data_IF_091213189242
#
_entry.id   IF_091213189242
#
_cell.length_a   1.000
_cell.length_b   1.000
_cell.length_c   1.000
_cell.angle_alpha   90.00
_cell.angle_beta   90.00
_cell.angle_gamma   90.00
#
_symmetry.space_group_name_H-M   'P 1'
#
loop_
_entity.id
_entity.type
_entity.pdbx_description
1 polymer ?
#
# COMPACT_ATOMS: atom_id res chain seq x y z
N UNK A 1 -29.20 -3.42 -10.52
CA UNK A 1 -29.21 -2.60 -12.00
C UNK A 1 -27.54 -2.02 -11.67
N UNK A 2 -26.78 -2.93 -12.17
CA UNK A 2 -24.90 -2.18 -11.83
C UNK A 2 -24.71 -2.04 -13.14
N UNK A 3 -23.50 -1.30 -12.83
CA UNK A 3 -22.39 -0.81 -14.11
C UNK A 3 -22.11 -1.48 -15.47
N UNK A 4 -22.44 -1.13 -16.35
CA UNK A 4 -22.71 -2.33 -17.23
C UNK A 4 -21.74 -2.38 -18.17
N UNK A 5 -20.77 -1.58 -17.76
CA UNK A 5 -19.47 -2.01 -18.79
C UNK A 5 -17.96 -2.01 -17.87
N UNK A 6 -17.53 -2.92 -18.33
CA UNK A 6 -16.11 -3.11 -17.73
C UNK A 6 -15.51 -2.40 -17.69
N UNK A 7 -14.98 -1.61 -18.80
CA UNK A 7 -14.06 -0.67 -18.51
C UNK A 7 -14.46 0.45 -17.63
N UNK A 8 -16.02 1.11 -17.00
CA UNK A 8 -16.47 2.17 -16.48
C UNK A 8 -16.30 1.26 -15.19
N UNK A 9 -16.30 0.32 -14.99
CA UNK A 9 -16.42 -0.49 -13.39
C UNK A 9 -14.21 -0.58 -13.21
N UNK A 10 -13.60 -0.71 -14.21
CA UNK A 10 -12.07 -0.07 -14.28
C UNK A 10 -11.59 0.79 -13.82
N UNK A 11 -12.38 1.94 -14.58
CA UNK A 11 -11.93 3.55 -14.55
C UNK A 11 -12.68 3.81 -13.07
N UNK A 12 -14.04 3.61 -12.98
CA UNK A 12 -14.46 3.70 -11.40
C UNK A 12 -13.18 3.11 -10.45
N UNK A 13 -12.80 2.08 -10.38
CA UNK A 13 -12.06 1.82 -9.64
C UNK A 13 -10.49 2.25 -9.49
N UNK A 14 -10.18 2.64 -10.38
CA UNK A 14 -9.01 3.88 -10.85
C UNK A 14 -9.04 4.83 -10.80
N UNK A 15 -10.26 5.57 -10.75
CA UNK A 15 -10.28 7.21 -10.44
C UNK A 15 -10.81 7.38 -8.78
N UNK A 16 -11.85 6.31 -7.89
CA UNK A 16 -11.71 6.58 -6.79
C UNK A 16 -10.56 5.97 -5.61
N UNK A 17 -9.86 4.93 -6.21
CA UNK A 17 -8.82 4.25 -5.45
C UNK A 17 -7.03 5.23 -5.91
N UNK A 18 -7.69 6.59 -6.34
CA UNK A 18 -6.41 7.75 -6.57
C UNK A 18 -6.17 8.06 -4.87
N UNK A 19 -5.00 8.16 -4.77
CA UNK A 19 -4.09 8.62 -3.73
C UNK A 19 -4.24 9.90 -3.59
N UNK A 20 -5.40 11.30 -3.71
CA UNK A 20 -6.18 12.12 -3.57
C UNK A 20 -6.48 12.19 -2.21
N UNK A 21 -6.36 12.47 -0.70
CA UNK A 21 -7.51 12.30 0.31
C UNK A 21 -8.38 13.04 -0.20
N UNK A 22 -8.33 13.89 -0.49
CA UNK A 22 -10.12 14.83 -1.06
C UNK A 22 -11.17 13.66 -1.72
N UNK A 23 -10.51 13.05 -3.13
CA UNK A 23 -11.26 12.06 -3.56
C UNK A 23 -11.62 10.89 -2.73
N UNK A 24 -10.63 10.01 -1.68
CA UNK A 24 -10.40 9.12 -0.57
C UNK A 24 -11.95 9.79 -0.30
N UNK A 25 -12.18 10.48 0.68
CA UNK A 25 -13.15 11.38 1.71
C UNK A 25 -14.22 11.21 0.69
N UNK A 26 -14.21 11.45 -1.07
CA UNK A 26 -15.93 11.55 -1.44
C UNK A 26 -15.86 9.99 -1.44
N UNK A 27 -15.27 8.80 -1.90
CA UNK A 27 -15.34 7.55 -2.15
C UNK A 27 -16.27 6.89 -1.00
N UNK A 28 -15.58 7.48 0.43
CA UNK A 28 -15.98 7.12 1.66
C UNK A 28 -17.75 7.13 1.93
N UNK A 29 -17.45 8.60 1.32
CA UNK A 29 -19.26 9.69 1.84
C UNK A 29 -19.87 8.58 0.76
N UNK A 30 -19.85 8.67 -0.53
CA UNK A 30 -20.52 7.78 -1.45
C UNK A 30 -20.84 6.40 -0.79
N UNK A 31 -20.06 5.48 -0.48
CA UNK A 31 -20.25 4.37 -0.45
C UNK A 31 -21.39 4.56 0.90
N UNK A 32 -21.26 5.70 2.00
CA UNK A 32 -22.10 5.80 2.76
C UNK A 32 -23.47 5.73 2.60
N UNK A 33 -23.52 6.68 2.40
CA UNK A 33 -24.59 7.01 1.28
C UNK A 33 -24.89 6.46 0.88
N UNK A 34 -25.02 5.42 0.04
CA UNK A 34 -25.69 4.28 -1.04
C UNK A 34 -25.81 2.81 0.04
N UNK A 35 -24.67 2.38 0.64
CA UNK A 35 -24.92 1.38 1.90
C UNK A 35 -25.94 1.79 2.88
N UNK A 36 -26.56 3.13 2.96
CA UNK A 36 -27.46 3.41 4.21
C UNK A 36 -27.06 3.65 5.58
N UNK A 37 -25.79 3.37 5.60
CA UNK A 37 -25.18 3.45 7.19
C UNK A 37 -25.08 1.55 7.37
N UNK A 38 -25.71 0.81 7.14
CA UNK A 38 -25.91 -0.34 6.70
C UNK A 38 -24.43 -1.18 7.49
N UNK A 39 -23.10 -0.61 7.12
CA UNK A 39 -22.08 -1.25 7.03
C UNK A 39 -21.31 -0.69 8.46
N UNK A 40 -20.90 -1.39 9.88
CA UNK A 40 -20.71 -0.64 10.60
C UNK A 40 -19.15 -0.12 10.55
N UNK A 41 -18.15 -0.66 9.37
CA UNK A 41 -17.22 -0.35 9.10
C UNK A 41 -16.98 -0.11 7.64
N UNK A 42 -17.14 1.16 7.54
CA UNK A 42 -17.47 1.80 5.60
C UNK A 42 -16.00 1.78 5.56
N UNK A 43 -15.01 0.44 4.72
CA UNK A 43 -13.84 0.64 3.86
C UNK A 43 -13.42 1.48 2.45
N UNK A 44 -12.96 1.94 2.17
CA UNK A 44 -12.45 2.03 0.85
C UNK A 44 -13.17 1.17 -0.22
N UNK A 45 -12.65 -0.37 -0.03
CA UNK A 45 -12.87 -1.51 -0.48
C UNK A 45 -14.58 -1.58 -0.47
N UNK A 46 -15.06 -1.85 0.49
CA UNK A 46 -16.55 -1.71 0.86
C UNK A 46 -17.45 -0.62 0.45
N UNK A 47 -16.43 0.41 0.15
CA UNK A 47 -17.23 1.41 -0.46
C UNK A 47 -17.24 1.30 -1.96
N UNK A 48 -16.25 0.89 -2.74
CA UNK A 48 -15.87 0.58 -4.24
C UNK A 48 -16.78 -0.11 -4.43
N UNK A 49 -17.26 -1.51 -3.80
CA UNK A 49 -18.30 -2.23 -4.24
C UNK A 49 -19.51 -2.21 -4.30
N UNK A 50 -19.95 -1.36 -3.00
CA UNK A 50 -21.00 -0.90 -2.92
C UNK A 50 -21.59 0.43 -4.20
N UNK A 51 -20.34 0.73 -4.52
CA UNK A 51 -20.84 1.76 -5.63
C UNK A 51 -20.78 1.32 -6.71
N UNK A 52 -20.32 0.30 -6.52
CA UNK A 52 -20.29 -0.84 -8.33
C UNK A 52 -21.72 -1.65 -8.48
N UNK A 53 -21.73 -2.09 -7.52
CA UNK A 53 -23.01 -3.00 -7.24
C UNK A 53 -24.08 -1.76 -7.18
N UNK A 54 -24.23 -0.53 -6.79
CA UNK A 54 -25.58 -0.10 -6.60
C UNK A 54 -25.83 1.38 -7.48
N UNK A 55 -24.89 1.66 -8.40
CA UNK A 55 -24.70 2.56 -9.30
C UNK A 55 -24.80 2.28 -10.71
N UNK A 56 -25.91 2.46 -11.61
CA UNK A 56 -26.38 2.23 -12.91
C UNK A 56 -25.70 2.59 -14.27
N UNK A 57 -24.63 3.79 -13.90
CA UNK A 57 -23.80 4.11 -14.76
C UNK A 57 -22.44 4.69 -14.16
N UNK A 58 -21.36 5.19 -14.61
CA UNK A 58 -20.11 5.98 -14.10
C UNK A 58 -20.36 7.33 -14.60
N UNK A 59 -20.81 7.50 -15.55
CA UNK A 59 -21.17 9.38 -15.45
C UNK A 59 -22.11 9.84 -14.47
N UNK A 60 -23.29 9.00 -14.14
CA UNK A 60 -24.23 9.88 -13.24
C UNK A 60 -23.70 9.40 -11.94
N UNK A 61 -22.71 8.76 -11.79
CA UNK A 61 -21.80 8.69 -10.42
C UNK A 61 -20.79 9.95 -10.22
N UNK A 62 -20.10 10.08 -11.65
CA UNK A 62 -18.98 11.48 -11.09
C UNK A 62 -20.11 12.75 -11.27
N UNK A 63 -21.06 12.58 -11.82
CA UNK A 63 -22.25 13.70 -11.56
C UNK A 63 -22.55 14.10 -10.49
N UNK A 64 -22.34 13.18 -9.55
CA UNK A 64 -22.69 13.75 -8.03
C UNK A 64 -22.15 14.76 -7.29
N UNK A 65 -23.17 16.12 -6.62
CA UNK A 65 -22.16 17.31 -6.25
C UNK A 65 -21.02 16.73 -5.57
N UNK A 66 -20.95 15.88 -4.88
CA UNK A 66 -19.82 15.52 -4.18
C UNK A 66 -18.47 15.34 -4.63
N UNK A 67 -18.56 14.75 -6.25
CA UNK A 67 -17.36 15.13 -7.04
C UNK A 67 -17.50 15.68 -7.87
N UNK A 68 -16.49 16.80 -6.92
CA UNK A 68 -16.36 18.50 -7.70
C UNK A 68 -15.49 18.64 -9.08
N UNK A 69 -15.96 19.58 -10.16
CA UNK A 69 -15.24 19.47 -11.28
C UNK A 69 -13.50 19.33 -11.29
N UNK A 70 -12.85 19.78 -9.99
CA UNK A 70 -11.46 19.66 -9.23
C UNK A 70 -11.41 18.97 -9.91
N UNK A 71 -11.43 17.51 -9.36
CA UNK A 71 -11.29 16.01 -8.73
C UNK A 71 -11.13 15.55 -10.24
N UNK A 72 -11.97 15.86 -11.15
CA UNK A 72 -12.35 15.09 -12.56
C UNK A 72 -11.20 16.16 -13.05
N UNK A 73 -10.79 17.27 -13.24
CA UNK A 73 -9.49 17.87 -14.21
C UNK A 73 -8.19 17.36 -13.34
N UNK A 74 -7.99 16.96 -11.92
CA UNK A 74 -6.77 16.73 -11.72
C UNK A 74 -6.53 15.16 -12.46
N UNK A 75 -7.94 13.99 -12.16
CA UNK A 75 -7.64 12.93 -12.63
C UNK A 75 -7.38 12.55 -14.45
N UNK A 76 -8.00 13.57 -14.99
CA UNK A 76 -7.67 13.63 -16.47
C UNK A 76 -6.04 14.25 -16.56
N UNK A 77 -5.55 14.84 -15.95
CA UNK A 77 -4.15 15.75 -15.76
C UNK A 77 -3.32 14.64 -15.90
N UNK A 78 -3.46 13.60 -14.96
CA UNK A 78 -2.44 12.87 -14.56
C UNK A 78 -2.58 11.67 -15.59
N UNK A 79 -3.39 11.48 -16.87
CA UNK A 79 -3.27 11.28 -17.88
C UNK A 79 -3.02 11.76 -19.20
N UNK A 80 -2.04 13.08 -18.89
CA UNK A 80 -1.72 13.78 -19.71
C UNK A 80 -3.14 14.05 -20.65
N UNK A 81 -4.28 14.43 -20.24
CA UNK A 81 -5.05 14.97 -20.74
C UNK A 81 -5.53 16.06 -20.68
N UNK A 82 -4.90 17.35 -21.38
CA UNK A 82 -5.06 18.52 -20.93
C UNK A 82 -6.18 19.22 -21.35
N UNK A 83 -7.59 20.22 -20.70
CA UNK A 83 -8.43 20.41 -21.01
C UNK A 83 -8.52 22.01 -20.51
N UNK A 84 -9.38 23.26 -21.24
CA UNK A 84 -9.75 24.57 -20.82
C UNK A 84 -9.67 24.22 -19.83
N UNK A 85 -9.46 25.75 -18.43
CA UNK A 85 -9.97 25.74 -17.47
C UNK A 85 -11.49 25.65 -17.04
N UNK A 86 -11.74 26.70 -18.24
CA UNK A 86 -13.44 27.00 -18.32
C UNK A 86 -14.16 25.75 -18.70
N UNK A 87 -13.77 24.07 -19.18
CA UNK A 87 -14.72 22.83 -19.42
C UNK A 87 -15.15 22.56 -18.12
N UNK A 88 -16.93 22.86 -18.81
CA UNK A 88 -18.19 22.09 -18.21
C UNK A 88 -17.95 20.62 -17.35
N UNK A 89 -18.51 20.72 -15.79
CA UNK A 89 -18.31 19.11 -15.73
C UNK A 89 -18.99 18.14 -16.10
N UNK A 90 -19.59 17.86 -17.66
CA UNK A 90 -20.38 17.47 -18.61
C UNK A 90 -19.37 17.16 -19.25
N UNK A 91 -18.14 17.89 -20.32
CA UNK A 91 -17.05 17.54 -20.68
C UNK A 91 -16.26 16.83 -20.03
N UNK A 92 -15.64 17.34 -18.84
CA UNK A 92 -14.98 16.25 -18.06
C UNK A 92 -15.61 15.21 -17.93
N UNK A 93 -16.65 14.90 -17.26
CA UNK A 93 -17.06 13.55 -17.32
C UNK A 93 -16.99 12.61 -18.91
N UNK A 94 -17.41 13.39 -20.20
CA UNK A 94 -17.11 12.72 -21.07
C UNK A 94 -15.69 12.12 -21.66
N UNK A 95 -14.95 13.26 -21.01
CA UNK A 95 -13.46 12.45 -21.16
C UNK A 95 -12.99 11.80 -20.16
N UNK A 96 -13.42 11.82 -18.80
CA UNK A 96 -13.10 10.30 -18.08
C UNK A 96 -13.56 9.01 -18.98
N UNK A 97 -14.99 8.96 -19.55
CA UNK A 97 -15.24 8.33 -19.81
C UNK A 97 -14.63 7.33 -21.43
N UNK A 98 -14.16 8.21 -21.88
CA UNK A 98 -13.69 8.33 -23.25
C UNK A 98 -11.59 7.66 -22.94
N UNK A 99 -11.48 8.37 -21.64
CA UNK A 99 -10.26 7.91 -21.38
C UNK A 99 -10.37 6.05 -20.89
N UNK A 100 -11.85 6.13 -19.93
CA UNK A 100 -12.03 4.71 -19.62
C UNK A 100 -12.09 3.75 -20.96
N UNK A 101 -12.91 3.89 -21.84
CA UNK A 101 -12.91 2.71 -23.09
C UNK A 101 -11.86 2.96 -23.29
N UNK A 102 -11.06 4.12 -23.92
CA UNK A 102 -9.28 3.67 -24.23
C UNK A 102 -8.62 2.60 -23.42
N UNK A 103 -8.48 2.73 -22.14
CA UNK A 103 -7.38 2.32 -21.83
C UNK A 103 -7.78 0.79 -21.20
N UNK A 104 -9.56 0.58 -21.11
CA UNK A 104 -9.92 -0.80 -20.36
C UNK A 104 -10.84 -1.18 -21.37
N UNK A 105 -11.17 -0.64 -22.70
CA UNK A 105 -12.20 -0.91 -23.62
C UNK A 105 -11.94 -1.79 -24.51
N UNK A 106 -10.81 -2.28 -24.47
CA UNK A 106 -9.31 -3.18 -25.60
C UNK A 106 -9.33 -4.62 -24.92
N UNK A 107 -10.68 -5.07 -25.41
CA UNK A 107 -10.25 -6.86 -25.15
C UNK A 107 -11.90 -7.18 -25.83
N UNK A 108 -11.89 -6.95 -27.39
CA UNK A 108 -12.38 -8.35 -28.38
C UNK A 108 -12.99 -7.51 -29.48
N UNK A 109 -11.62 -7.68 -31.00
CA UNK A 109 -12.08 -7.93 -32.13
C UNK A 109 -11.30 -8.28 -33.17
N UNK A 110 -11.34 -10.06 -33.20
CA UNK A 110 -11.11 -10.83 -33.99
C UNK A 110 -12.16 -10.25 -35.45
N UNK A 111 -11.92 -9.85 -36.50
CA UNK A 111 -12.60 -9.77 -37.94
C UNK A 111 -12.58 -10.86 -38.30
N UNK A 112 -14.50 -12.01 -38.37
CA UNK A 112 -14.56 -12.53 -39.60
C UNK A 112 -15.98 -12.67 -39.39
N UNK A 113 -17.25 -12.04 -40.50
CA UNK A 113 -17.36 -12.37 -41.46
C UNK A 113 -18.55 -12.96 -41.08
N UNK A 114 -19.92 -12.54 -41.13
CA UNK A 114 -21.44 -13.43 -41.96
C UNK A 114 -22.43 -14.02 -40.60
N UNK A 115 -23.61 -13.36 -40.85
CA UNK A 115 -24.90 -13.17 -41.23
C UNK A 115 -25.46 -14.07 -39.73
N UNK A 116 -26.61 -13.26 -39.43
CA UNK A 116 -28.09 -13.76 -38.91
C UNK A 116 -28.41 -13.61 -37.43
N UNK A 117 -29.16 -12.70 -36.84
CA UNK A 117 -30.31 -12.28 -36.05
C UNK A 117 -31.11 -13.89 -36.06
N UNK A 118 -31.77 -13.51 -34.46
CA UNK A 118 -32.00 -12.99 -33.51
C UNK A 118 -32.90 -13.56 -32.19
N UNK A 119 -32.17 -13.30 -31.29
CA UNK A 119 -32.92 -14.20 -29.93
C UNK A 119 -34.03 -15.36 -29.25
N UNK A 120 -34.54 -15.07 -28.33
CA UNK A 120 -34.08 -14.36 -26.86
C UNK A 120 -34.22 -15.44 -25.63
N UNK A 121 -33.33 -15.13 -24.79
CA UNK A 121 -33.84 -14.97 -23.24
C UNK A 121 -33.94 -16.94 -22.76
N UNK A 122 -32.58 -17.51 -21.94
CA UNK A 122 -32.48 -16.74 -20.43
C UNK A 122 -32.83 -18.21 -19.99
N UNK A 123 -32.26 -18.88 -19.03
CA UNK A 123 -31.91 -19.33 -18.04
C UNK A 123 -31.12 -20.71 -17.97
N UNK A 124 -30.17 -20.88 -16.65
CA UNK A 124 -29.20 -21.74 -15.93
C UNK A 124 -27.30 -21.90 -16.49
N UNK A 125 -26.69 -21.47 -16.00
CA UNK A 125 -25.42 -21.69 -15.44
C UNK A 125 -24.33 -21.14 -14.80
N UNK A 126 -24.34 -20.93 -13.66
CA UNK A 126 -22.90 -20.59 -13.03
C UNK A 126 -21.76 -20.14 -13.48
N UNK A 127 -21.62 -18.98 -12.98
CA UNK A 127 -20.18 -18.93 -13.50
C UNK A 127 -19.54 -18.52 -12.02
N UNK A 128 -18.67 -19.68 -11.30
CA UNK A 128 -17.96 -20.34 -10.28
C UNK A 128 -17.10 -18.94 -10.14
N UNK A 129 -16.55 -18.46 -9.02
CA UNK A 129 -15.58 -17.56 -8.40
C UNK A 129 -14.37 -18.17 -8.80
N UNK A 130 -13.04 -17.63 -8.64
CA UNK A 130 -11.67 -18.38 -8.94
C UNK A 130 -11.99 -18.54 -6.87
N UNK A 131 -11.87 -19.80 -6.71
CA UNK A 131 -12.17 -20.20 -5.46
C UNK A 131 -10.73 -20.58 -5.06
N UNK A 132 -10.54 -20.54 -3.81
CA UNK A 132 -9.28 -20.78 -3.55
C UNK A 132 -9.17 -21.93 -2.99
N UNK A 133 -8.29 -22.38 -4.07
CA UNK A 133 -7.88 -24.28 -4.08
C UNK A 133 -6.52 -23.70 -4.30
N UNK A 134 -5.71 -24.89 -3.00
CA UNK A 134 -4.60 -25.34 -3.48
C UNK A 134 -4.73 -26.28 -4.52
N UNK A 135 -4.27 -26.12 -5.83
CA UNK A 135 -4.13 -27.03 -6.73
C UNK A 135 -2.63 -26.65 -7.37
N UNK A 136 -1.39 -27.32 -7.86
CA UNK A 136 -0.92 -26.76 -8.21
C UNK A 136 -0.62 -26.88 -9.40
N UNK A 137 0.27 -25.62 -10.17
CA UNK A 137 0.57 -24.95 -11.78
C UNK A 137 1.37 -24.41 -12.04
N UNK A 138 2.75 -24.31 -11.72
CA UNK A 138 3.54 -23.07 -12.23
C UNK A 138 3.46 -22.09 -12.59
N UNK A 139 3.02 -20.84 -11.77
CA UNK A 139 3.58 -19.16 -11.62
C UNK A 139 4.15 -18.74 -10.58
N UNK A 140 4.56 -19.55 -9.47
CA UNK A 140 5.29 -18.79 -8.45
C UNK A 140 6.07 -18.06 -8.69
N UNK A 141 6.67 -17.88 -9.84
CA UNK A 141 7.13 -16.44 -10.14
C UNK A 141 6.94 -15.21 -10.30
N UNK A 142 5.48 -15.20 -11.01
CA UNK A 142 5.11 -13.97 -11.19
C UNK A 142 4.01 -12.78 -10.25
N UNK A 143 3.95 -14.18 -9.17
CA UNK A 143 3.37 -12.85 -7.81
C UNK A 143 4.74 -12.47 -6.89
N UNK A 144 5.48 -12.62 -7.02
CA UNK A 144 7.27 -12.58 -6.41
C UNK A 144 7.63 -11.26 -7.08
N UNK A 145 7.77 -11.24 -8.65
CA UNK A 145 8.35 -10.66 -9.39
C UNK A 145 7.88 -9.14 -10.18
N UNK A 146 6.17 -8.91 -10.07
CA UNK A 146 5.18 -8.39 -9.49
C UNK A 146 5.58 -7.25 -8.43
N UNK A 147 5.58 -7.98 -6.97
CA UNK A 147 6.22 -7.54 -5.99
C UNK A 147 7.09 -5.75 -5.77
N UNK A 148 8.42 -7.15 -6.28
CA UNK A 148 9.63 -5.74 -6.48
C UNK A 148 9.51 -4.79 -7.38
N UNK A 149 8.51 -5.23 -8.99
CA UNK A 149 8.51 -4.17 -9.61
C UNK A 149 7.38 -3.12 -9.40
N UNK A 150 6.68 -3.71 -8.42
CA UNK A 150 5.63 -2.20 -8.01
C UNK A 150 6.09 -1.47 -6.23
N UNK A 151 6.99 -2.29 -5.79
CA UNK A 151 7.88 -1.78 -4.84
C UNK A 151 9.06 -0.67 -5.39
N UNK A 152 9.67 -1.14 -6.67
CA UNK A 152 10.52 -0.28 -7.22
C UNK A 152 9.68 1.02 -8.06
N UNK A 153 8.98 0.95 -8.58
CA UNK A 153 7.63 1.83 -9.10
C UNK A 153 7.82 2.87 -8.53
N UNK A 154 7.32 2.26 -7.14
CA UNK A 154 6.73 3.25 -6.05
C UNK A 154 8.12 4.24 -5.27
N UNK A 155 9.40 3.26 -5.47
CA UNK A 155 10.87 3.94 -5.74
C UNK A 155 10.74 5.07 -6.53
N UNK A 156 10.75 4.66 -7.38
CA UNK A 156 11.09 5.66 -8.75
C UNK A 156 10.05 6.97 -9.36
N UNK A 157 8.74 6.34 -8.66
CA UNK A 157 7.72 8.07 -8.80
C UNK A 157 7.71 8.74 -8.08
N UNK A 158 8.16 8.27 -6.36
CA UNK A 158 9.21 9.24 -5.29
C UNK A 158 10.51 10.43 -6.15
N UNK A 159 10.31 11.07 -6.64
CA UNK A 159 10.82 12.41 -6.60
C UNK A 159 11.20 13.45 -5.75
N UNK A 160 10.96 12.96 -4.37
CA UNK A 160 10.69 13.65 -3.30
C UNK A 160 9.39 12.97 -2.86
N UNK A 161 8.74 13.42 -1.69
CA UNK A 161 7.52 13.52 -0.97
C UNK A 161 6.49 12.30 -1.41
N UNK A 162 6.35 11.57 -0.65
CA UNK A 162 5.36 11.28 0.19
C UNK A 162 5.66 11.93 2.02
N UNK A 163 7.05 12.08 1.93
CA UNK A 163 7.71 12.91 2.72
C UNK A 163 7.18 14.21 2.88
N UNK A 164 6.26 14.91 3.42
CA UNK A 164 6.63 16.00 4.19
C UNK A 164 8.21 15.96 4.63
N UNK A 165 8.94 17.14 4.95
CA UNK A 165 9.93 16.65 5.79
C UNK A 165 10.20 16.59 6.69
N UNK A 166 9.38 16.21 7.73
CA UNK A 166 8.55 15.51 9.04
C UNK A 166 7.80 14.55 8.52
N UNK A 167 8.10 13.05 9.11
CA UNK A 167 6.92 11.77 8.75
C UNK A 167 5.33 12.22 9.54
N UNK A 168 4.59 12.48 8.29
CA UNK A 168 3.45 13.15 8.38
C UNK A 168 2.91 12.37 9.71
N UNK A 169 2.44 12.76 11.13
CA UNK A 169 1.36 12.76 11.62
C UNK A 169 1.17 14.40 11.18
N UNK A 170 -0.37 14.43 11.95
CA UNK A 170 -1.05 16.09 10.51
C UNK A 170 0.10 17.14 11.48
N UNK A 171 0.48 18.38 10.42
CA UNK A 171 1.43 19.69 10.50
C UNK A 171 -0.15 20.57 10.96
N UNK A 172 0.38 21.30 12.34
CA UNK A 172 -0.34 22.37 12.58
C UNK A 172 -1.83 22.72 12.87
N UNK A 173 -1.55 23.26 14.69
CA UNK A 173 -3.34 23.67 14.44
C UNK A 173 -3.55 25.26 13.70
N UNK A 174 -3.87 25.65 12.76
CA UNK A 174 -4.02 27.39 12.42
C UNK A 174 -5.47 27.13 13.04
N UNK A 175 -5.66 27.09 14.62
CA UNK A 175 -6.62 27.54 15.14
C UNK A 175 -6.19 27.67 16.67
N UNK A 176 -6.21 28.82 17.14
CA UNK A 176 -5.74 29.53 18.65
C UNK A 176 -7.08 28.42 19.40
N UNK A 177 -6.72 27.92 19.92
CA UNK A 177 -7.74 27.12 20.92
C UNK A 177 -8.17 25.55 21.69
N UNK A 178 -7.76 24.65 20.28
CA UNK A 178 -7.69 23.17 20.40
C UNK A 178 -5.93 22.99 21.81
N UNK A 179 -6.58 22.30 23.24
CA UNK A 179 -5.25 21.82 23.59
C UNK A 179 -4.58 20.31 22.67
N UNK A 180 -3.14 20.33 23.02
CA UNK A 180 -2.31 19.70 22.36
C UNK A 180 -2.43 18.52 22.48
N UNK A 181 -2.63 17.35 21.51
CA UNK A 181 -2.60 16.29 21.44
C UNK A 181 -3.26 15.33 21.12
N UNK A 182 -4.23 15.00 20.53
CA UNK A 182 -5.46 14.81 19.99
C UNK A 182 -5.95 14.02 18.74
N UNK A 183 -4.91 14.37 17.84
CA UNK A 183 -5.16 14.06 16.24
C UNK A 183 -4.23 12.69 16.04
N UNK A 184 -5.14 11.27 16.39
CA UNK A 184 -4.62 10.02 16.71
C UNK A 184 -4.15 9.80 14.70
N UNK A 185 -3.20 9.71 14.02
CA UNK A 185 -2.96 8.85 12.96
C UNK A 185 -3.27 7.44 13.36
N UNK A 186 -3.99 6.96 11.94
CA UNK A 186 -4.51 5.53 12.01
C UNK A 186 -3.45 4.78 12.23
N UNK A 187 -2.90 3.83 13.34
CA UNK A 187 -1.62 3.39 13.66
C UNK A 187 -1.34 2.94 12.70
N UNK A 188 -2.20 1.86 11.91
CA UNK A 188 -1.26 0.80 10.83
C UNK A 188 -1.08 1.47 9.67
N UNK A 189 -1.48 3.24 9.55
CA UNK A 189 -1.31 4.43 8.56
C UNK A 189 0.28 4.96 8.61
N UNK A 190 0.20 4.84 9.92
CA UNK A 190 1.58 5.39 10.63
C UNK A 190 2.88 4.07 10.54
N UNK A 191 2.90 3.04 10.60
CA UNK A 191 3.44 1.93 10.46
C UNK A 191 3.78 1.30 9.02
N UNK A 192 2.94 1.80 8.34
CA UNK A 192 2.97 1.26 6.60
C UNK A 192 3.91 1.91 5.90
N UNK A 193 3.36 4.03 6.33
CA UNK A 193 4.30 4.81 6.09
C UNK A 193 5.76 4.86 6.39
N UNK A 194 5.61 4.49 7.47
CA UNK A 194 7.27 4.35 7.95
C UNK A 194 8.16 3.32 7.34
N UNK A 195 7.45 1.86 7.55
CA UNK A 195 8.15 0.67 7.07
C UNK A 195 8.66 1.23 5.60
N UNK A 196 7.91 1.59 4.77
CA UNK A 196 8.26 2.17 3.23
C UNK A 196 8.97 3.01 3.01
N UNK A 197 9.53 3.93 3.88
CA UNK A 197 10.18 5.34 3.87
C UNK A 197 11.39 4.28 4.91
N UNK A 198 11.77 4.01 5.58
CA UNK A 198 12.55 2.91 6.35
C UNK A 198 13.30 2.13 5.10
N UNK A 199 12.69 1.20 5.01
CA UNK A 199 13.16 0.05 3.44
C UNK A 199 13.21 1.00 2.46
N UNK A 200 12.71 2.22 2.14
CA UNK A 200 13.73 2.75 0.81
C UNK A 200 15.03 3.61 1.22
N UNK A 201 15.26 3.84 2.58
CA UNK A 201 16.38 4.63 2.45
C UNK A 201 17.41 3.59 3.14
N UNK A 202 16.72 2.24 3.49
CA UNK A 202 17.63 1.32 3.86
C UNK A 202 18.36 0.97 2.19
N UNK A 203 17.39 0.39 1.72
CA UNK A 203 17.83 -0.05 -0.03
C UNK A 203 18.60 0.84 -0.74
N UNK A 204 18.71 2.56 -0.16
CA UNK A 204 19.37 3.41 -1.22
C UNK A 204 20.52 3.88 -0.47
N UNK A 205 21.15 3.14 0.76
CA UNK A 205 22.34 3.63 1.53
C UNK A 205 21.80 5.00 2.01
N UNK A 206 20.64 5.54 2.27
CA UNK A 206 20.37 7.15 2.54
C UNK A 206 19.71 6.77 3.82
N UNK A 207 20.05 5.74 4.96
CA UNK A 207 19.70 6.26 5.97
C UNK A 207 20.87 6.82 6.83
N UNK A 208 20.42 7.59 7.81
CA UNK A 208 21.31 8.38 8.58
C UNK A 208 21.39 8.25 10.19
N UNK A 209 22.16 8.26 11.15
CA UNK A 209 22.04 8.49 12.96
C UNK A 209 20.28 9.41 13.12
N UNK A 210 19.96 10.11 12.70
CA UNK A 210 19.00 11.03 12.38
C UNK A 210 17.66 10.10 12.65
N UNK A 211 17.65 9.32 12.51
CA UNK A 211 16.54 8.18 12.16
C UNK A 211 16.65 7.72 13.63
N UNK A 212 17.30 7.62 14.44
CA UNK A 212 17.38 7.01 15.30
C UNK A 212 17.66 7.52 17.18
N UNK A 213 17.00 6.61 17.92
CA UNK A 213 17.47 7.99 19.24
C UNK A 213 19.19 7.45 19.84
N UNK A 214 19.30 8.36 20.47
CA UNK A 214 20.57 7.69 20.90
C UNK A 214 20.99 6.88 21.70
N UNK A 215 19.93 5.97 22.56
CA UNK A 215 19.78 5.17 23.46
C UNK A 215 19.21 3.94 22.41
N UNK A 216 18.97 3.96 21.02
CA UNK A 216 18.26 2.81 20.45
C UNK A 216 19.08 1.65 20.30
N UNK A 217 18.55 0.33 19.99
CA UNK A 217 18.87 -0.89 19.97
C UNK A 217 18.70 -1.79 18.79
N UNK A 218 19.75 -2.41 17.80
CA UNK A 218 18.89 -3.48 17.34
C UNK A 218 19.46 -4.93 17.49
N UNK A 219 18.76 -5.29 16.95
CA UNK A 219 19.33 -6.87 16.62
C UNK A 219 18.91 -7.62 15.88
N UNK A 220 19.89 -8.51 14.94
CA UNK A 220 19.92 -9.12 13.66
C UNK A 220 19.83 -10.29 14.11
N UNK A 221 18.97 -10.98 13.29
CA UNK A 221 18.78 -12.71 13.53
C UNK A 221 18.99 -12.81 12.09
N UNK A 222 20.36 -13.63 11.73
CA UNK A 222 21.07 -14.09 9.98
C UNK A 222 20.91 -15.41 9.60
N UNK A 223 19.96 -16.20 9.59
CA UNK A 223 20.49 -17.68 9.01
C UNK A 223 20.10 -17.86 7.64
N UNK A 224 20.71 -18.18 7.11
CA UNK A 224 21.60 -18.06 5.33
C UNK A 224 21.97 -19.91 4.72
N UNK A 225 22.23 -20.30 6.12
CA UNK A 225 22.17 -22.05 6.04
C UNK A 225 22.04 -22.24 7.06
N UNK A 226 22.28 -23.63 7.33
CA UNK A 226 22.29 -24.59 8.87
C UNK A 226 23.65 -24.11 9.25
N UNK A 227 24.95 -23.57 8.74
CA UNK A 227 26.01 -23.46 9.21
C UNK A 227 26.47 -21.98 9.28
N UNK A 228 25.87 -21.20 8.78
CA UNK A 228 25.76 -19.63 8.37
C UNK A 228 24.37 -18.71 9.27
N UNK A 229 24.44 -19.08 10.64
CA UNK A 229 23.55 -18.53 11.35
C UNK A 229 23.95 -17.82 12.78
N UNK A 230 23.63 -16.03 12.97
CA UNK A 230 24.15 -15.89 13.49
C UNK A 230 23.13 -14.75 14.38
N UNK A 231 23.55 -14.36 15.54
CA UNK A 231 22.69 -12.91 16.28
C UNK A 231 23.66 -12.11 16.22
N UNK A 232 22.98 -10.94 15.89
CA UNK A 232 24.32 -9.30 16.21
C UNK A 232 23.17 -8.48 16.94
N UNK A 233 24.05 -7.75 18.42
CA UNK A 233 22.88 -6.81 18.91
C UNK A 233 24.31 -5.59 19.03
N UNK A 234 24.23 -4.64 18.24
CA UNK A 234 24.11 -3.08 18.52
C UNK A 234 23.49 -2.04 19.08
N UNK A 235 24.15 -1.27 19.86
CA UNK A 235 23.19 0.22 20.77
C UNK A 235 23.76 1.25 20.22
N UNK A 236 23.13 1.88 20.16
CA UNK A 236 23.40 3.67 19.05
C UNK A 236 23.70 3.88 17.65
N UNK A 237 23.38 5.28 17.33
CA UNK A 237 22.78 5.15 15.97
C UNK A 237 23.67 4.65 15.17
N UNK A 238 25.00 4.88 15.55
CA UNK A 238 26.15 5.17 14.37
C UNK A 238 26.69 3.24 14.61
N UNK A 239 26.46 2.38 15.22
CA UNK A 239 26.82 1.28 15.50
C UNK A 239 25.96 0.73 14.52
N UNK A 240 24.53 1.18 15.00
CA UNK A 240 23.03 0.14 14.05
C UNK A 240 23.61 0.57 12.64
N UNK A 241 23.96 1.99 12.26
CA UNK A 241 23.74 2.54 10.82
C UNK A 241 25.52 1.69 10.22
N UNK A 242 26.16 1.20 11.02
CA UNK A 242 27.15 0.13 10.81
C UNK A 242 27.20 -1.33 10.51
N UNK A 243 26.36 -1.62 11.39
CA UNK A 243 25.86 -3.09 10.92
C UNK A 243 25.08 -3.12 10.09
N UNK A 244 23.87 -2.13 9.78
CA UNK A 244 23.15 -1.76 8.39
C UNK A 244 23.55 -1.67 7.09
N UNK A 245 25.27 -1.18 6.55
CA UNK A 245 25.95 -1.02 5.79
C UNK A 245 27.17 -2.19 5.72
N UNK A 246 27.10 -3.32 6.50
CA UNK A 246 27.83 -4.40 6.53
C UNK A 246 27.03 -5.57 5.88
N UNK A 247 25.90 -5.65 6.50
CA UNK A 247 25.06 -6.59 5.83
C UNK A 247 24.94 -6.36 4.45
N UNK A 248 24.47 -5.16 4.05
CA UNK A 248 24.36 -4.63 2.66
C UNK A 248 25.77 -5.05 2.13
N UNK A 249 26.58 -4.47 2.62
CA UNK A 249 28.10 -5.21 0.88
C UNK A 249 28.47 -6.47 1.57
N UNK A 250 28.07 -7.29 2.58
CA UNK A 250 28.65 -8.41 2.50
C UNK A 250 27.73 -9.77 1.69
N UNK A 251 26.18 -9.52 2.14
CA UNK A 251 25.06 -10.32 1.67
C UNK A 251 24.86 -9.65 0.33
N UNK A 252 24.84 -8.51 -0.31
CA UNK A 252 24.43 -8.00 -1.28
C UNK A 252 22.73 -8.04 -1.92
N UNK A 253 22.08 -8.24 -0.65
CA UNK A 253 20.53 -7.97 -0.87
C UNK A 253 19.75 -6.44 -0.76
N UNK A 254 18.70 -6.71 -1.22
CA UNK A 254 17.52 -5.75 -0.82
C UNK A 254 16.62 -6.56 -0.24
N UNK A 255 16.02 -5.33 1.01
CA UNK A 255 15.01 -5.87 1.81
C UNK A 255 13.77 -5.18 1.25
N UNK A 256 12.33 -5.88 0.36
CA UNK A 256 11.39 -5.76 0.27
C UNK A 256 10.04 -5.61 1.23
N UNK A 257 9.18 -4.96 1.87
CA UNK A 257 8.11 -5.36 2.63
C UNK A 257 7.13 -5.69 2.24
N UNK A 258 6.23 -6.50 2.31
CA UNK A 258 5.06 -7.00 2.01
C UNK A 258 4.19 -5.37 2.74
N UNK A 259 3.68 -4.57 1.51
CA UNK A 259 3.00 -3.24 1.57
C UNK A 259 1.43 -3.71 2.15
N UNK A 260 1.18 -4.72 1.99
CA UNK A 260 -0.31 -5.34 2.04
C UNK A 260 -0.70 -5.17 3.70
N UNK A 261 -2.13 -5.44 3.74
CA UNK A 261 -2.24 -5.18 5.19
C UNK A 261 -1.92 -6.48 5.72
N UNK A 262 -2.24 -7.41 5.47
CA UNK A 262 -1.83 -8.69 6.13
C UNK A 262 0.33 -8.82 5.83
N UNK A 263 1.09 -7.83 5.48
CA UNK A 263 2.16 -7.77 5.32
C UNK A 263 2.60 -6.63 6.21
N UNK A 264 2.13 -5.86 6.45
CA UNK A 264 2.56 -4.39 7.53
C UNK A 264 1.26 -4.63 8.50
N UNK A 265 1.76 -3.74 9.70
CA UNK A 265 0.54 -3.50 10.91
C UNK A 265 1.20 -2.70 11.69
N UNK A 266 0.62 -1.59 12.52
CA UNK A 266 0.87 -0.94 13.50
C UNK A 266 0.33 -1.67 14.90
N UNK A 267 1.09 -1.14 16.09
CA UNK A 267 0.81 -1.65 17.30
C UNK A 267 0.60 -0.31 18.02
N UNK A 268 -0.04 0.18 18.89
CA UNK A 268 -0.07 1.12 20.16
C UNK A 268 0.89 0.73 21.40
N UNK A 269 1.60 1.45 22.13
CA UNK A 269 2.38 0.89 23.38
C UNK A 269 2.33 2.32 24.08
N UNK A 270 2.26 1.93 25.53
CA UNK A 270 1.97 2.92 26.21
C UNK A 270 3.08 4.60 26.07
N UNK A 271 3.77 4.30 25.67
CA UNK A 271 5.22 5.22 25.29
C UNK A 271 5.29 5.39 23.35
N UNK A 272 4.89 5.19 22.72
CA UNK A 272 5.16 4.30 21.16
C UNK A 272 4.28 3.67 20.71
N UNK A 273 5.05 3.12 19.51
CA UNK A 273 4.47 2.62 18.14
C UNK A 273 5.47 2.05 17.90
N UNK A 274 4.72 0.40 17.38
CA UNK A 274 5.57 -0.56 17.07
C UNK A 274 4.81 -0.96 15.13
N UNK A 275 5.94 -0.78 14.44
CA UNK A 275 5.74 -1.42 13.70
C UNK A 275 6.30 -2.63 13.08
N UNK A 276 5.13 -3.08 12.97
CA UNK A 276 5.20 -4.56 12.31
C UNK A 276 5.50 -4.75 10.57
N UNK A 277 6.44 -5.51 10.23
CA UNK A 277 6.29 -5.90 8.91
C UNK A 277 7.16 -7.52 8.34
N UNK A 278 6.65 -8.11 7.21
CA UNK A 278 7.39 -8.93 7.02
C UNK A 278 7.71 -8.82 5.22
N UNK A 279 8.83 -9.17 4.62
CA UNK A 279 8.60 -8.82 3.37
C UNK A 279 9.60 -10.06 2.82
N UNK A 280 10.15 -10.03 1.75
CA UNK A 280 11.42 -10.65 1.19
C UNK A 280 12.57 -10.51 0.79
N UNK A 281 13.25 -10.82 0.79
CA UNK A 281 14.98 -10.84 0.51
C UNK A 281 15.20 -10.82 -1.09
N UNK A 282 15.51 -10.06 -1.77
CA UNK A 282 16.28 -10.24 -2.66
C UNK A 282 17.25 -9.98 -2.91
N UNK A 283 18.29 -10.31 -4.46
CA UNK A 283 19.02 -9.50 -4.27
C UNK A 283 19.30 -8.37 -4.82
N UNK A 284 20.42 -7.31 -4.32
CA UNK A 284 20.54 -5.77 -4.83
C UNK A 284 20.29 -5.48 -6.45
N UNK A 285 20.44 -6.65 -7.29
CA UNK A 285 21.35 -5.89 -8.73
C UNK A 285 20.40 -6.93 -9.11
N UNK A 286 19.37 -7.09 -10.60
CA UNK A 286 18.65 -7.67 -11.24
C UNK A 286 19.83 -8.92 -12.00
N UNK A 287 19.47 -10.42 -12.37
CA UNK A 287 20.22 -11.01 -12.99
C UNK A 287 20.29 -10.80 -14.69
N UNK A 288 20.85 -10.92 -15.36
CA UNK A 288 20.94 -11.18 -16.71
C UNK A 288 19.49 -11.11 -17.22
N UNK A 289 18.49 -11.47 -17.11
CA UNK A 289 17.56 -11.63 -17.53
C UNK A 289 16.68 -10.34 -17.02
N UNK A 290 16.81 -9.42 -16.50
CA UNK A 290 15.86 -7.98 -15.78
C UNK A 290 15.42 -8.57 -14.47
N UNK A 291 15.78 -9.58 -14.10
CA UNK A 291 14.82 -10.51 -12.89
C UNK A 291 15.97 -10.36 -11.45
N UNK A 292 14.86 -9.57 -10.68
CA UNK A 292 15.87 -10.05 -9.06
C UNK A 292 15.06 -11.54 -8.89
N UNK A 293 16.17 -11.93 -7.94
CA UNK A 293 16.44 -13.61 -7.93
C UNK A 293 15.65 -13.31 -6.05
N UNK A 294 15.05 -14.08 -5.67
CA UNK A 294 14.44 -14.03 -4.13
C UNK A 294 15.54 -14.91 -3.53
N UNK A 295 16.13 -14.62 -2.65
CA UNK A 295 16.88 -15.45 -1.34
C UNK A 295 16.22 -15.46 -0.50
N UNK A 296 14.81 -15.29 -0.05
CA UNK A 296 14.96 -16.05 1.19
C UNK A 296 13.56 -14.42 1.51
N UNK A 297 13.04 -14.19 2.88
CA UNK A 297 11.67 -13.49 3.66
C UNK A 297 12.81 -13.13 4.98
N UNK A 298 12.55 -12.23 5.35
CA UNK A 298 12.44 -11.46 6.66
C UNK A 298 11.35 -10.73 7.34
N UNK A 299 11.13 -10.67 8.57
CA UNK A 299 10.06 -10.22 9.57
C UNK A 299 11.19 -9.09 10.78
N UNK A 300 10.02 -7.98 10.21
CA UNK A 300 11.03 -6.87 11.36
C UNK A 300 9.72 -5.70 12.01
N UNK A 301 10.38 -5.60 13.25
CA UNK A 301 9.94 -5.05 14.00
C UNK A 301 10.38 -3.58 15.00
N UNK A 302 9.84 -2.33 14.54
CA UNK A 302 10.33 -1.62 14.73
C UNK A 302 9.60 -0.48 16.10
N UNK A 303 10.36 -0.57 17.09
CA UNK A 303 10.26 0.13 17.89
C UNK A 303 9.71 1.72 17.76
N UNK A 304 9.15 2.46 17.35
CA UNK A 304 8.89 4.07 16.86
C UNK A 304 8.69 4.78 18.68
N UNK A 305 8.96 5.83 18.57
CA UNK A 305 9.14 7.05 19.78
C UNK A 305 8.95 8.59 19.24
N UNK A 306 7.95 9.17 19.43
CA UNK A 306 7.87 10.65 18.74
C UNK A 306 9.02 11.13 19.77
N UNK A 307 9.31 12.15 19.00
CA UNK A 307 10.54 13.51 19.14
C UNK A 307 9.75 14.38 19.78
N UNK A 308 10.10 14.43 21.37
CA UNK A 308 9.14 15.86 21.64
C UNK A 308 9.70 17.42 21.38
N UNK A 309 11.07 17.02 20.81
CA UNK A 309 11.70 18.58 20.96
C UNK A 309 11.55 18.83 19.10
N UNK A 310 10.73 17.70 17.83
CA UNK A 310 11.02 18.18 16.70
C UNK A 310 9.51 17.92 16.76
N UNK A 311 8.81 18.60 15.91
CA UNK A 311 7.11 18.40 15.50
C UNK A 311 7.67 17.56 14.54
N UNK A 312 6.74 15.87 14.95
CA UNK A 312 6.47 15.08 13.27
C UNK A 312 7.43 14.22 13.37
N UNK A 313 8.33 13.87 14.57
CA UNK A 313 9.55 13.02 14.17
C UNK A 313 8.95 12.13 14.72
N UNK A 314 9.36 10.60 14.17
CA UNK A 314 9.24 9.30 14.97
C UNK A 314 10.53 8.91 14.81
N UNK A 315 11.08 8.70 15.96
CA UNK A 315 12.64 7.91 16.05
C UNK A 315 12.63 6.30 16.40
N UNK A 316 13.41 5.91 15.57
CA UNK A 316 13.39 4.47 16.05
C UNK A 316 14.52 4.33 17.80
N UNK A 317 13.84 3.22 18.74
CA UNK A 317 13.89 3.03 19.95
C UNK A 317 14.20 1.97 19.77
N UNK A 318 13.54 0.79 19.32
CA UNK A 318 14.17 -0.28 18.73
C UNK A 318 14.10 -1.48 17.43
N UNK A 319 15.09 -2.04 16.91
CA UNK A 319 14.92 -2.26 15.65
C UNK A 319 15.41 -4.13 15.60
N UNK A 320 14.07 -5.34 15.34
CA UNK A 320 14.51 -6.38 15.79
C UNK A 320 14.56 -6.52 13.88
N UNK A 321 14.92 -7.06 13.53
CA UNK A 321 15.37 -8.14 12.12
C UNK A 321 15.62 -9.10 12.08
N UNK A 322 15.04 -10.32 11.84
CA UNK A 322 15.00 -11.51 11.35
C UNK A 322 14.53 -11.86 9.53
N UNK A 323 15.88 -12.24 9.07
CA UNK A 323 16.33 -12.68 7.87
C UNK A 323 16.84 -14.60 7.48
N UNK A 324 15.88 -15.10 6.91
CA UNK A 324 15.73 -16.11 6.58
C UNK A 324 16.27 -16.57 4.92
N UNK A 325 17.32 -16.95 5.00
CA UNK A 325 17.21 -17.40 3.02
C UNK A 325 16.89 -19.15 3.15
N UNK A 326 15.52 -19.04 2.60
CA UNK A 326 14.69 -20.01 2.19
C UNK A 326 13.92 -19.90 0.88
N UNK A 327 13.31 -21.15 0.00
CA UNK A 327 12.58 -20.89 -0.66
C UNK A 327 11.01 -19.96 -0.32
N UNK A 328 10.80 -19.08 -0.83
CA UNK A 328 9.74 -18.26 -0.87
C UNK A 328 8.42 -18.82 -1.62
N UNK A 329 7.23 -19.12 -1.64
CA UNK A 329 6.19 -19.70 -2.68
C UNK A 329 5.41 -18.68 -2.53
N UNK A 330 5.10 -17.97 -1.66
CA UNK A 330 4.11 -16.74 -1.59
C UNK A 330 4.41 -15.40 -0.98
N UNK A 331 4.01 -14.47 -1.38
CA UNK A 331 4.35 -13.42 -0.32
C UNK A 331 4.26 -13.89 1.24
N UNK A 332 5.30 -13.28 1.87
CA UNK A 332 4.89 -13.31 3.38
C UNK A 332 4.18 -12.44 4.16
N UNK A 333 3.49 -13.07 4.86
CA UNK A 333 2.65 -12.58 5.88
C UNK A 333 2.83 -12.56 7.01
N UNK A 334 2.46 -12.34 8.04
CA UNK A 334 2.93 -11.54 9.64
C UNK A 334 1.93 -13.21 10.14
N UNK A 335 0.33 -13.19 9.51
CA UNK A 335 -0.05 -14.61 10.66
C UNK A 335 1.10 -15.52 10.33
N UNK A 336 2.14 -15.47 9.43
CA UNK A 336 3.08 -16.79 9.70
C UNK A 336 4.03 -16.73 10.35
N UNK A 337 4.14 -15.42 10.73
CA UNK A 337 5.13 -14.73 11.46
C UNK A 337 4.92 -15.78 13.28
N UNK A 338 6.62 -16.21 13.55
CA UNK A 338 6.87 -17.11 15.01
C UNK A 338 7.22 -15.72 15.49
N UNK A 339 8.03 -14.99 15.03
CA UNK A 339 8.35 -13.79 15.35
C UNK A 339 7.29 -12.30 16.05
N UNK A 340 6.64 -12.26 15.23
CA UNK A 340 5.81 -11.46 15.66
C UNK A 340 4.45 -11.20 16.36
N UNK A 341 4.12 -13.08 16.21
CA UNK A 341 2.64 -13.39 16.92
C UNK A 341 2.18 -12.99 18.13
N UNK A 342 3.41 -12.57 19.06
CA UNK A 342 3.08 -12.00 19.99
C UNK A 342 2.47 -10.53 20.60
N UNK A 343 3.39 -9.72 19.37
CA UNK A 343 2.86 -8.51 19.19
C UNK A 343 1.86 -8.26 18.58
N UNK A 344 1.26 -8.72 17.82
CA UNK A 344 0.05 -8.92 16.77
C UNK A 344 -1.18 -8.85 17.65
N UNK A 345 -0.95 -9.55 18.93
CA UNK A 345 -2.10 -9.49 19.96
C UNK A 345 -2.09 -7.96 21.13
N UNK A 346 -1.19 -7.43 20.57
CA UNK A 346 -1.18 -5.65 21.06
C UNK A 346 -2.38 -4.63 20.42
N UNK A 347 -3.31 -3.91 21.36
CA UNK A 347 -4.62 -3.07 20.83
C UNK A 347 -4.23 -2.18 19.35
N UNK A 348 -4.87 -2.09 18.75
CA UNK A 348 -4.92 -1.52 17.69
C UNK A 348 -5.38 0.34 18.03
N UNK A 349 -6.17 0.34 19.11
CA UNK A 349 -6.94 1.76 19.80
C UNK A 349 -5.97 1.90 21.00
N UNK A 350 -6.15 2.88 22.07
CA UNK A 350 -5.68 2.94 23.31
C UNK A 350 -7.32 2.89 23.66
N UNK A 351 -7.90 1.90 24.07
CA UNK A 351 -9.76 1.39 24.82
C UNK A 351 -9.12 2.73 26.29
N UNK A 352 -10.58 3.49 25.96
CA UNK A 352 -10.70 4.84 27.12
C UNK A 352 -11.00 4.18 28.26
N UNK A 353 -10.63 3.73 29.16
CA UNK A 353 -11.21 3.84 30.31
C UNK A 353 -11.52 4.37 31.00
#
# INVERSE_FOLDING_TARGET
MVISTEHERNGIADFFTQVDPEVRKVTLAIGNIISKNSIKEITLEKSLNVMMEHCRDAGSLLAKNIVKTEYLFKYLQTYNISLPPDSSKATLIEQCLQLWRRKYGSASYVPSTSSDQPGPSSSSATYAFPSTSADSSRSSGTTLHNHIDNYNALAASSNGVFFSENTNGPGQPDAEGEPPGLEQYPVNLLALDYTVWFFLKWNRNSLDESAFWVDANCTVMLEISETQQGTEQVCGPQDIINLILSLKFQYNFQLVPNIMFDGCQGRLMDSGVLALSCGVVYNNQPGPDNRFVCLGEFETLIGLRRDPTENNNWKIRMLKLYIRYKKVDNLPALANSKMLNNCLMIPLTMDIV
#
